data_IF_623392339968
#
_entry.id   IF_623392339968
#
_cell.length_a   1.000
_cell.length_b   1.000
_cell.length_c   1.000
_cell.angle_alpha   90.00
_cell.angle_beta   90.00
_cell.angle_gamma   90.00
#
_symmetry.space_group_name_H-M   'P 1'
#
loop_
_entity.id
_entity.type
_entity.pdbx_description
1 polymer ?
#
# COMPACT_ATOMS: atom_id res chain seq x y z
N UNK A 1 -6.62 12.30 -14.21
CA UNK A 1 -5.72 11.88 -13.13
C UNK A 1 -6.10 11.15 -13.33
N UNK A 2 -4.41 10.21 -13.48
CA UNK A 2 -4.01 8.66 -13.77
C UNK A 2 -4.22 8.09 -12.36
N UNK A 3 -4.50 7.26 -12.19
CA UNK A 3 -4.81 6.43 -11.19
C UNK A 3 -3.93 4.74 -11.39
N UNK A 4 -2.95 4.42 -10.42
CA UNK A 4 -2.18 3.49 -10.32
C UNK A 4 -2.59 2.75 -9.14
N UNK A 5 -2.48 1.17 -9.57
CA UNK A 5 -2.43 0.19 -8.47
C UNK A 5 -1.47 -0.50 -8.51
N UNK A 6 -0.23 -0.64 -7.72
CA UNK A 6 0.46 -1.66 -7.14
C UNK A 6 -0.03 -2.93 -6.51
N UNK A 7 0.17 -4.20 -6.72
CA UNK A 7 -0.25 -5.22 -6.05
C UNK A 7 1.14 -6.15 -6.27
N UNK A 8 1.50 -6.24 -4.71
CA UNK A 8 2.40 -7.63 -4.80
C UNK A 8 2.17 -8.75 -5.07
N UNK A 9 2.86 -10.08 -5.66
CA UNK A 9 2.84 -10.68 -6.94
C UNK A 9 1.69 -12.12 -5.80
N UNK A 10 0.42 -12.52 -6.59
CA UNK A 10 -0.22 -13.42 -6.34
C UNK A 10 -0.75 -13.60 -4.95
N UNK A 11 -1.70 -12.64 -4.63
CA UNK A 11 -2.79 -12.96 -3.07
C UNK A 11 -3.14 -13.55 -2.91
N UNK A 12 -3.11 -15.12 -2.78
CA UNK A 12 -4.09 -16.05 -2.09
C UNK A 12 -4.54 -15.59 -0.83
N UNK A 13 -5.80 -15.35 -0.39
CA UNK A 13 -6.50 -14.63 0.62
C UNK A 13 -7.63 -15.57 1.35
N UNK A 14 -7.07 -16.30 1.74
CA UNK A 14 -7.86 -17.28 2.72
C UNK A 14 -8.55 -17.06 3.78
N UNK A 15 -9.06 -16.11 4.35
CA UNK A 15 -9.71 -15.44 5.73
C UNK A 15 -9.61 -13.48 5.04
N UNK A 16 -10.84 -13.12 4.87
CA UNK A 16 -11.22 -11.78 4.49
C UNK A 16 -10.61 -10.83 5.65
N UNK A 17 -11.10 -11.53 7.22
CA UNK A 17 -11.00 -10.60 8.30
C UNK A 17 -9.14 -10.31 8.28
N UNK A 18 -8.23 -10.73 7.63
CA UNK A 18 -6.95 -10.32 7.76
C UNK A 18 -6.23 -9.83 6.46
N UNK A 19 -7.47 -9.16 5.81
CA UNK A 19 -7.23 -7.64 5.40
C UNK A 19 -7.32 -6.18 6.23
N UNK A 20 -5.96 -5.79 6.15
CA UNK A 20 -6.39 -4.47 6.63
C UNK A 20 -6.04 -3.57 5.47
N UNK A 21 -7.41 -2.71 5.00
CA UNK A 21 -7.54 -1.60 4.62
C UNK A 21 -7.40 -0.10 5.32
N UNK A 22 -6.72 0.66 4.65
CA UNK A 22 -6.37 1.84 5.46
C UNK A 22 -6.00 3.41 4.39
N UNK A 23 -6.30 4.74 4.82
CA UNK A 23 -6.06 5.93 4.02
C UNK A 23 -4.21 6.05 4.62
N UNK A 24 -3.76 6.29 3.87
CA UNK A 24 -2.23 6.54 3.89
C UNK A 24 -2.10 7.51 4.88
N UNK A 25 -2.47 8.48 4.99
CA UNK A 25 -2.61 9.25 6.59
C UNK A 25 -2.83 8.64 7.46
N UNK A 26 -4.12 7.86 7.98
CA UNK A 26 -4.43 7.21 8.48
C UNK A 26 -3.92 6.24 9.23
N UNK A 27 -2.74 5.52 8.45
CA UNK A 27 -1.99 4.35 8.35
C UNK A 27 -1.04 5.32 9.09
N UNK A 28 0.25 6.24 8.46
CA UNK A 28 1.43 7.06 9.24
C UNK A 28 0.47 7.78 11.04
N UNK A 29 0.10 7.82 10.80
CA UNK A 29 -0.79 8.30 11.82
C UNK A 29 -0.46 7.72 13.21
N UNK A 30 -1.74 6.43 12.58
CA UNK A 30 -1.48 5.07 13.72
C UNK A 30 0.17 4.73 13.97
N UNK A 31 1.44 4.33 12.97
CA UNK A 31 2.16 3.73 13.10
C UNK A 31 3.08 5.24 14.50
N UNK A 32 2.99 6.25 14.00
CA UNK A 32 3.65 7.38 14.67
C UNK A 32 3.26 7.32 15.91
N UNK A 33 1.88 7.02 16.35
CA UNK A 33 1.28 6.93 17.89
C UNK A 33 1.55 5.77 18.37
N UNK A 34 1.72 4.03 17.48
CA UNK A 34 2.56 3.27 17.63
C UNK A 34 4.08 3.43 18.63
N UNK A 35 4.60 3.70 17.69
CA UNK A 35 6.22 4.24 17.82
C UNK A 35 6.40 5.08 19.17
N UNK A 36 5.29 6.07 19.02
CA UNK A 36 5.74 6.53 20.13
C UNK A 36 5.00 6.13 21.66
N UNK A 37 4.54 5.31 21.53
CA UNK A 37 4.32 4.25 22.94
C UNK A 37 4.97 3.65 23.42
N UNK A 38 5.06 2.77 21.87
CA UNK A 38 6.71 2.19 22.41
C UNK A 38 8.26 2.81 23.12
N UNK A 39 8.48 3.67 22.47
CA UNK A 39 9.60 4.92 23.23
C UNK A 39 9.69 4.91 24.70
N UNK A 40 7.82 5.14 25.03
CA UNK A 40 7.57 5.74 26.14
C UNK A 40 7.83 3.96 27.00
N UNK A 41 7.08 3.16 27.19
CA UNK A 41 7.43 2.26 27.65
C UNK A 41 9.02 1.42 27.56
N UNK A 42 9.69 1.70 26.46
CA UNK A 42 10.65 1.44 26.58
C UNK A 42 11.83 2.26 27.40
N UNK A 43 11.37 3.95 27.75
CA UNK A 43 12.21 4.50 28.57
C UNK A 43 11.65 3.95 30.03
N UNK A 44 10.52 3.02 30.48
CA UNK A 44 9.90 3.24 31.82
C UNK A 44 10.93 1.98 32.06
N UNK A 45 10.85 1.40 31.30
CA UNK A 45 11.47 -0.52 31.63
C UNK A 45 13.64 0.28 31.79
N UNK A 46 13.63 0.98 31.21
CA UNK A 46 15.33 1.29 31.39
C UNK A 46 15.20 2.24 33.24
N UNK A 47 14.28 2.85 33.49
CA UNK A 47 14.09 3.32 34.61
C UNK A 47 13.99 2.40 35.64
N UNK A 48 13.53 0.90 35.62
CA UNK A 48 13.70 -0.20 36.68
C UNK A 48 14.94 -0.92 37.02
N UNK A 49 15.12 -1.30 36.18
CA UNK A 49 16.52 -2.07 35.67
C UNK A 49 18.04 -1.63 35.31
N UNK A 50 18.61 -1.43 36.09
CA UNK A 50 19.99 -1.30 35.76
C UNK A 50 20.84 -2.39 35.68
N UNK A 51 20.19 -3.21 35.13
CA UNK A 51 21.00 -4.80 34.45
C UNK A 51 20.48 -5.22 33.06
N UNK A 52 20.41 -4.61 32.39
CA UNK A 52 20.16 -4.90 31.05
C UNK A 52 21.20 -5.55 30.37
N UNK A 53 20.59 -6.97 30.23
CA UNK A 53 21.87 -7.54 29.26
C UNK A 53 21.07 -7.36 27.77
N UNK A 54 22.57 -6.84 26.92
CA UNK A 54 22.31 -6.49 25.85
C UNK A 54 21.80 -7.92 24.84
N UNK A 55 20.88 -8.70 24.89
CA UNK A 55 20.06 -9.57 24.28
C UNK A 55 20.12 -9.49 22.60
N UNK A 56 20.79 -10.08 21.96
CA UNK A 56 20.24 -9.73 20.38
C UNK A 56 18.98 -9.66 20.31
N UNK A 57 17.93 -9.64 20.84
CA UNK A 57 17.38 -9.14 20.26
C UNK A 57 16.38 -7.69 20.31
N UNK A 58 17.52 -7.23 21.11
CA UNK A 58 17.40 -5.66 21.25
C UNK A 58 18.03 -4.94 19.74
N UNK A 59 18.29 -5.32 18.83
CA UNK A 59 18.65 -4.86 17.57
C UNK A 59 17.50 -4.98 16.37
N UNK A 60 16.13 -5.01 16.75
CA UNK A 60 15.16 -4.86 15.98
C UNK A 60 14.30 -3.78 16.19
N UNK A 61 14.33 -2.97 15.10
CA UNK A 61 14.10 -1.44 15.08
C UNK A 61 12.52 -1.36 15.53
N UNK A 62 11.92 -0.56 15.95
CA UNK A 62 10.79 -0.09 16.71
C UNK A 62 9.92 -0.48 15.59
N UNK A 63 9.84 -0.10 13.91
CA UNK A 63 9.00 -0.05 13.36
C UNK A 63 9.19 -1.83 12.95
N UNK A 64 10.23 -2.61 12.67
CA UNK A 64 10.16 -3.65 12.24
C UNK A 64 9.37 -5.08 13.35
N UNK A 65 9.87 -4.29 15.08
CA UNK A 65 8.71 -4.81 15.65
C UNK A 65 7.07 -4.94 15.68
N UNK A 66 6.85 -3.24 15.47
CA UNK A 66 5.24 -3.29 15.03
C UNK A 66 5.12 -3.89 13.90
N UNK A 67 5.50 -3.99 12.97
CA UNK A 67 5.27 -4.73 11.93
C UNK A 67 5.25 -6.35 12.07
N UNK A 68 6.13 -6.94 12.79
CA UNK A 68 6.14 -8.41 13.30
C UNK A 68 4.84 -8.84 14.21
N UNK A 69 3.96 -7.91 14.83
CA UNK A 69 3.31 -7.83 15.92
C UNK A 69 2.13 -7.76 14.80
N UNK A 70 1.97 -6.82 13.73
CA UNK A 70 0.54 -6.89 13.05
C UNK A 70 0.91 -7.89 11.53
N UNK A 71 1.65 -8.88 11.85
CA UNK A 71 1.92 -10.06 10.44
C UNK A 71 1.01 -11.55 11.14
N UNK A 72 0.71 -11.25 12.28
CA UNK A 72 0.34 -12.20 13.23
C UNK A 72 -1.38 -12.13 12.40
N UNK A 73 -1.58 -10.82 12.93
CA UNK A 73 -3.07 -10.87 12.30
C UNK A 73 -3.55 -10.29 10.94
N UNK A 74 -2.55 -9.92 10.28
CA UNK A 74 -2.66 -9.01 8.62
C UNK A 74 -2.27 -9.83 7.60
N UNK A 75 -2.95 -10.72 6.68
CA UNK A 75 -1.79 -11.04 5.69
C UNK A 75 -1.61 -10.00 4.44
N UNK A 76 -2.80 -8.79 4.60
CA UNK A 76 -2.79 -8.10 3.59
C UNK A 76 -2.96 -6.18 3.77
N UNK A 77 -2.25 -5.77 3.50
CA UNK A 77 -2.20 -4.38 3.58
C UNK A 77 -2.59 -3.50 2.34
N UNK A 78 -3.73 -3.09 2.45
CA UNK A 78 -4.42 -1.90 1.50
C UNK A 78 -4.47 -0.48 1.69
N UNK A 79 -3.44 -0.27 1.00
CA UNK A 79 -3.18 1.50 1.10
C UNK A 79 -3.73 2.30 0.48
N UNK A 80 -4.95 3.07 0.52
CA UNK A 80 -4.88 4.33 -0.46
C UNK A 80 -4.92 5.32 -0.41
N UNK A 81 -4.68 6.02 -1.57
CA UNK A 81 -4.42 7.34 -1.48
C UNK A 81 -2.27 7.32 -1.36
N UNK A 82 -1.77 6.81 -1.61
CA UNK A 82 -0.71 6.62 -1.64
C UNK A 82 0.42 7.63 -2.34
N UNK A 83 0.70 8.56 -1.76
CA UNK A 83 1.30 9.74 -1.58
C UNK A 83 2.04 10.01 -0.40
N UNK A 84 3.61 10.85 -0.82
CA UNK A 84 4.73 11.23 0.19
C UNK A 84 5.18 12.28 -0.31
N UNK A 85 4.93 13.91 0.76
CA UNK A 85 5.39 15.05 0.63
C UNK A 85 6.49 15.55 1.57
N UNK A 86 7.20 14.33 2.95
CA UNK A 86 7.54 14.66 3.70
C UNK A 86 8.94 13.56 3.96
N UNK A 87 9.88 14.15 4.23
CA UNK A 87 11.09 13.43 4.51
C UNK A 87 11.22 12.52 5.44
N UNK A 88 10.89 13.07 6.68
CA UNK A 88 10.43 12.25 7.77
C UNK A 88 9.32 10.99 7.41
N UNK A 89 7.64 11.28 6.43
CA UNK A 89 7.32 10.32 6.47
C UNK A 89 7.87 9.34 5.19
N UNK A 90 8.75 9.58 3.96
CA UNK A 90 9.54 8.66 3.48
C UNK A 90 10.29 7.59 4.17
N UNK A 91 11.26 8.61 5.03
CA UNK A 91 12.29 7.54 5.68
C UNK A 91 11.03 6.32 6.66
N UNK A 92 10.23 6.77 7.16
CA UNK A 92 9.26 5.95 8.08
C UNK A 92 8.73 4.91 6.76
N UNK A 93 7.74 5.00 6.11
CA UNK A 93 7.76 4.30 4.92
C UNK A 93 8.55 3.49 4.50
N UNK A 94 9.51 3.73 3.55
CA UNK A 94 10.38 2.94 3.63
C UNK A 94 11.08 1.58 4.43
N UNK A 95 10.56 2.24 5.56
CA UNK A 95 11.46 1.53 6.53
C UNK A 95 9.93 0.39 7.02
N UNK A 96 8.90 0.56 7.05
CA UNK A 96 7.20 0.23 7.61
C UNK A 96 6.80 -0.64 6.26
N UNK A 97 7.02 -0.45 5.14
CA UNK A 97 6.62 -1.28 3.75
C UNK A 97 7.70 -2.44 3.38
N UNK A 98 9.02 -1.94 4.16
CA UNK A 98 10.03 -2.62 3.54
C UNK A 98 10.18 -3.99 4.94
N UNK A 99 10.08 -3.58 6.26
CA UNK A 99 9.76 -4.86 6.72
C UNK A 99 8.18 -5.07 6.83
N UNK A 100 7.20 -4.76 6.09
CA UNK A 100 6.06 -5.94 5.62
C UNK A 100 6.18 -6.66 4.66
N UNK A 101 6.86 -6.33 4.05
CA UNK A 101 7.35 -7.27 2.56
C UNK A 101 8.18 -8.46 3.11
N UNK A 102 9.73 -7.89 4.17
CA UNK A 102 10.29 -8.98 4.61
C UNK A 102 9.11 -9.82 5.92
N UNK A 103 8.24 -9.44 6.08
CA UNK A 103 7.61 -10.38 7.26
C UNK A 103 6.47 -11.10 6.32
N UNK A 104 6.43 -10.72 5.02
CA UNK A 104 5.42 -11.60 4.49
C UNK A 104 4.15 -11.04 4.22
N UNK A 105 3.73 -9.78 4.29
CA UNK A 105 2.95 -9.11 4.47
C UNK A 105 1.87 -8.95 2.85
N UNK A 106 1.01 -9.25 2.72
CA UNK A 106 0.72 -8.83 1.00
C UNK A 106 0.60 -7.50 0.90
N UNK A 107 1.02 -6.41 -0.44
CA UNK A 107 0.75 -5.32 -0.33
C UNK A 107 0.05 -5.00 -1.34
N UNK A 108 -1.48 -4.13 -1.30
CA UNK A 108 -1.96 -3.88 -2.66
C UNK A 108 -2.13 -1.95 -1.98
N UNK A 109 -1.73 -1.18 -3.13
CA UNK A 109 -1.66 0.27 -3.06
C UNK A 109 -2.06 1.11 -4.13
N UNK A 110 -2.85 1.57 -4.25
CA UNK A 110 -3.32 2.80 -5.10
C UNK A 110 -2.67 4.12 -4.72
N UNK A 111 -2.52 5.25 -6.14
CA UNK A 111 -1.55 5.82 -6.19
C UNK A 111 -2.01 6.77 -7.52
N UNK A 112 -1.67 8.23 -7.18
CA UNK A 112 -2.19 8.93 -8.26
C UNK A 112 -0.43 9.36 -9.36
N UNK A 113 0.33 8.51 -8.71
CA UNK A 113 2.24 8.27 -9.15
C UNK A 113 2.24 7.14 -9.32
N UNK A 114 3.24 6.73 -10.63
CA UNK A 114 4.32 5.88 -10.53
C UNK A 114 5.04 5.35 -9.32
N UNK A 115 5.10 4.32 -8.73
CA UNK A 115 6.60 4.14 -7.93
C UNK A 115 7.94 5.03 -8.21
N UNK A 116 8.16 5.10 -9.15
CA UNK A 116 9.34 6.20 -9.50
C UNK A 116 9.56 7.81 -9.49
N UNK A 117 8.09 7.77 -9.73
CA UNK A 117 7.85 9.51 -9.41
C UNK A 117 7.43 9.74 -7.98
N UNK A 118 7.29 8.75 -6.92
CA UNK A 118 6.78 8.75 -5.53
C UNK A 118 8.26 9.98 -5.12
N UNK A 119 8.07 11.28 -4.40
CA UNK A 119 8.47 11.62 -3.75
C UNK A 119 9.79 11.86 -4.87
N UNK A 120 9.36 12.71 -5.80
CA UNK A 120 10.26 12.89 -6.92
C UNK A 120 11.23 14.06 -6.57
N UNK A 121 10.87 15.29 -5.65
CA UNK A 121 11.31 16.53 -5.99
C UNK A 121 11.86 16.13 -3.93
N UNK A 122 11.89 15.23 -3.74
CA UNK A 122 11.82 15.85 -1.94
C UNK A 122 13.34 15.39 -1.78
N UNK A 123 13.45 15.86 -0.29
CA UNK A 123 14.87 16.02 0.24
C UNK A 123 15.47 14.57 0.24
N UNK A 124 17.00 14.49 0.09
CA UNK A 124 17.44 13.15 0.58
C UNK A 124 16.62 11.97 -0.16
N UNK A 125 16.35 12.34 -1.37
CA UNK A 125 15.52 11.11 -2.35
C UNK A 125 16.14 10.25 -2.50
N UNK A 126 17.11 10.04 -2.61
CA UNK A 126 18.25 9.23 -2.76
C UNK A 126 18.38 7.91 -1.53
N UNK A 127 17.72 8.69 -0.81
CA UNK A 127 18.34 7.03 0.21
C UNK A 127 16.87 6.27 -0.05
N UNK A 128 15.72 6.36 -0.66
CA UNK A 128 14.34 6.06 -0.94
C UNK A 128 14.56 5.24 -2.33
N UNK A 129 15.41 5.37 -2.83
CA UNK A 129 15.84 5.20 -4.61
C UNK A 129 15.94 3.35 -4.45
N UNK A 130 16.74 3.03 -3.32
CA UNK A 130 16.47 1.26 -3.07
C UNK A 130 15.30 0.67 -3.10
N UNK A 131 14.29 1.35 -2.32
CA UNK A 131 13.19 1.07 -1.81
C UNK A 131 11.96 1.16 -2.95
N UNK A 132 12.27 2.06 -3.61
CA UNK A 132 11.10 2.19 -4.55
C UNK A 132 11.36 1.37 -5.51
N UNK A 133 13.03 1.20 -6.06
CA UNK A 133 13.27 -0.36 -6.89
C UNK A 133 12.61 -1.20 -6.62
N UNK A 134 13.11 -1.76 -5.29
CA UNK A 134 12.33 -2.91 -4.95
C UNK A 134 10.93 -3.24 -5.10
N UNK A 135 9.97 -1.96 -4.66
CA UNK A 135 8.52 -1.83 -4.22
C UNK A 135 8.41 -2.17 -6.10
N UNK A 136 8.95 -1.67 -7.35
CA UNK A 136 8.45 -1.97 -8.71
C UNK A 136 9.27 -3.19 -9.19
N UNK A 137 9.99 -4.36 -8.57
CA UNK A 137 10.83 -5.22 -8.92
C UNK A 137 9.53 -6.27 -8.27
N UNK A 138 9.27 -5.76 -7.23
CA UNK A 138 8.30 -7.37 -6.65
C UNK A 138 7.03 -6.96 -6.42
N UNK A 139 6.28 -6.00 -7.38
CA UNK A 139 4.90 -5.52 -7.67
C UNK A 139 4.65 -5.44 -8.67
N UNK A 140 3.59 -6.18 -9.36
CA UNK A 140 2.69 -5.67 -10.50
C UNK A 140 2.36 -4.12 -10.28
N UNK A 141 2.65 -3.37 -11.51
CA UNK A 141 1.97 -2.61 -11.48
C UNK A 141 0.35 -2.02 -12.57
N UNK A 142 -0.34 -2.23 -12.07
CA UNK A 142 -1.91 -2.17 -13.04
C UNK A 142 -2.02 -0.43 -13.45
N UNK A 143 -2.79 0.03 -14.58
CA UNK A 143 -3.33 1.50 -15.21
C UNK A 143 -4.34 1.27 -14.78
N UNK A 144 -4.72 2.29 -14.09
CA UNK A 144 -6.52 1.90 -14.00
C UNK A 144 -7.30 2.88 -14.83
N UNK A 145 -6.21 3.61 -15.68
CA UNK A 145 -7.26 4.89 -16.53
C UNK A 145 -7.46 3.76 -18.01
N UNK A 146 -6.50 2.81 -18.12
CA UNK A 146 -6.46 1.97 -19.45
C UNK A 146 -7.75 0.93 -19.30
N UNK A 147 -8.24 0.40 -18.48
CA UNK A 147 -9.48 -0.48 -18.05
C UNK A 147 -10.61 0.27 -18.86
N UNK A 148 -11.08 -0.70 -19.85
CA UNK A 148 -12.45 0.06 -20.39
C UNK A 148 -13.47 0.03 -18.89
N UNK A 149 -14.45 1.02 -19.43
CA UNK A 149 -15.37 1.15 -18.89
C UNK A 149 -16.41 0.36 -18.87
N UNK A 150 -16.36 -0.58 -17.75
CA UNK A 150 -17.65 -1.70 -17.85
C UNK A 150 -18.80 -1.14 -18.40
N UNK A 151 -19.55 0.08 -17.98
CA UNK A 151 -20.37 0.26 -18.13
C UNK A 151 -20.36 0.68 -19.93
N UNK A 152 -19.24 1.09 -20.86
CA UNK A 152 -19.59 1.12 -22.16
C UNK A 152 -19.55 0.11 -23.24
N UNK A 153 -20.28 -1.33 -22.14
CA UNK A 153 -20.36 -2.44 -23.45
C UNK A 153 -22.30 -2.93 -23.00
N UNK A 154 -22.76 -2.12 -22.52
CA UNK A 154 -23.93 -1.84 -22.23
C UNK A 154 -25.00 -1.45 -23.49
N UNK A 155 -24.36 -0.63 -24.64
CA UNK A 155 -25.24 -0.28 -25.23
C UNK A 155 -25.44 -0.04 -26.85
N UNK A 156 -24.63 -1.28 -27.35
CA UNK A 156 -24.58 -1.98 -28.24
C UNK A 156 -25.34 -3.50 -28.84
N UNK A 157 -26.69 -3.00 -28.06
CA UNK A 157 -27.82 -4.17 -28.81
C UNK A 157 -29.29 -3.87 -28.35
N UNK A 158 -29.80 -3.40 -29.07
CA UNK A 158 -31.17 -2.56 -29.04
C UNK A 158 -31.64 -1.48 -29.97
N UNK A 159 -31.96 -1.75 -31.52
CA UNK A 159 -32.66 -1.36 -32.33
C UNK A 159 -32.42 -2.07 -33.85
N UNK A 160 -32.62 -3.08 -34.33
CA UNK A 160 -32.86 -3.38 -35.26
C UNK A 160 -34.94 -3.72 -35.68
N UNK A 161 -35.43 -2.57 -35.18
CA UNK A 161 -36.98 -2.63 -35.77
C UNK A 161 -37.18 -2.84 -37.40
N UNK A 162 -38.13 -4.06 -37.78
CA UNK A 162 -38.70 -4.35 -38.94
C UNK A 162 -38.76 -3.07 -39.54
N UNK A 163 -38.08 -3.36 -41.32
CA UNK A 163 -38.93 -2.82 -41.77
C UNK A 163 -40.01 -2.70 -42.79
N UNK A 164 -41.04 -1.78 -42.44
CA UNK A 164 -42.78 -2.02 -43.21
C UNK A 164 -41.97 -1.98 -44.82
N UNK A 165 -42.38 -2.84 -45.38
CA UNK A 165 -42.41 -2.69 -47.09
C UNK A 165 -44.25 -2.38 -46.86
N UNK A 166 -44.02 -1.17 -47.49
CA UNK A 166 -45.36 -0.50 -48.56
C UNK A 166 -45.28 -0.87 -49.95
N UNK A 167 -46.55 -1.80 -50.31
CA UNK A 167 -46.71 -2.09 -51.55
C UNK A 167 -47.52 -0.87 -52.12
N UNK A 168 -47.40 -0.73 -53.60
CA UNK A 168 -47.95 0.27 -54.05
C UNK A 168 -48.71 -0.57 -55.40
N UNK A 169 -49.47 -0.75 -55.37
CA UNK A 169 -50.61 -1.17 -56.68
C UNK A 169 -51.34 0.47 -57.13
N UNK A 170 -50.90 0.43 -58.78
CA UNK A 170 -51.08 1.04 -59.77
C UNK A 170 -50.86 2.09 -60.42
#
# INVERSE_FOLDING_TARGET
MQHYKAMSSTIAVDNPDRILRVHFHDLLSSVHAALHAFRLARRKLRRHDTTIRLDSEQNVSPVQALVRRAARNIDVLCIDEFQVSDVADAMLLKDLIGAAMDAGIGLVVSSNRPPQELYQDGLNRELLLPFLHRLESESTIVLLDALPDPASDVQLSGEQGPAKASGSSQ
#
